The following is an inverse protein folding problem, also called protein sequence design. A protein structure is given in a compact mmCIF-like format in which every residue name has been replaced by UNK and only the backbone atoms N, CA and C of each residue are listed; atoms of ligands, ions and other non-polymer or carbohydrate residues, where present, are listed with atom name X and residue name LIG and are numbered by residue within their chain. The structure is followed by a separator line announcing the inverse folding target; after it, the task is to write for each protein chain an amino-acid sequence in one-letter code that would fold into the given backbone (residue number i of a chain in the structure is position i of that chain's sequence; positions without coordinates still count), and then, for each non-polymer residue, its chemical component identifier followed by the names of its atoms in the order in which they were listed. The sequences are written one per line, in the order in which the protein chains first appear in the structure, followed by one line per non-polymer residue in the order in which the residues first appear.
data_IF_028726894005
#
_entry.id   IF_028726894005
#
_cell.length_a   1.000
_cell.length_b   1.000
_cell.length_c   1.000
_cell.angle_alpha   90.00
_cell.angle_beta   90.00
_cell.angle_gamma   90.00
#
_symmetry.space_group_name_H-M   'P 1'
#
loop_
_entity.id
_entity.type
_entity.pdbx_description
1 polymer ?
2 non-polymer ?
3 non-polymer ?
4 water ?
#
# COMPACT_ATOMS: atom_id res chain seq x y z
N UNK A 1 15.06 -20.93 2.31
CA UNK A 1 14.28 -19.69 2.60
C UNK A 1 14.44 -19.18 4.04
N UNK A 2 14.61 -20.08 5.01
CA UNK A 2 14.77 -19.67 6.41
C UNK A 2 16.04 -18.85 6.66
N UNK A 3 17.10 -19.14 5.92
CA UNK A 3 18.35 -18.39 6.04
C UNK A 3 18.23 -16.99 5.46
N UNK A 4 17.48 -16.87 4.36
CA UNK A 4 17.17 -15.56 3.77
C UNK A 4 16.26 -14.74 4.70
N UNK A 5 15.31 -15.41 5.34
CA UNK A 5 14.44 -14.78 6.33
C UNK A 5 15.26 -14.22 7.47
N UNK A 6 16.18 -15.03 8.02
CA UNK A 6 17.06 -14.54 9.08
C UNK A 6 17.81 -13.27 8.67
N UNK A 7 18.34 -13.24 7.45
CA UNK A 7 19.12 -12.10 6.97
C UNK A 7 18.26 -10.86 6.80
N UNK A 8 17.06 -11.05 6.27
CA UNK A 8 16.12 -9.94 6.08
C UNK A 8 15.61 -9.42 7.43
N UNK A 9 15.29 -10.33 8.36
CA UNK A 9 14.87 -9.92 9.70
C UNK A 9 15.97 -9.19 10.46
N UNK A 10 17.22 -9.60 10.24
CA UNK A 10 18.37 -8.90 10.80
C UNK A 10 18.44 -7.45 10.30
N UNK A 11 18.32 -7.25 8.99
CA UNK A 11 18.36 -5.92 8.37
C UNK A 11 17.23 -5.02 8.88
N UNK A 12 16.00 -5.55 8.84
CA UNK A 12 14.82 -4.85 9.37
C UNK A 12 14.98 -4.48 10.86
N UNK A 13 15.58 -5.37 11.63
CA UNK A 13 15.82 -5.09 13.05
C UNK A 13 16.80 -3.94 13.26
N UNK A 14 17.89 -3.94 12.48
CA UNK A 14 18.90 -2.88 12.52
C UNK A 14 18.33 -1.53 12.09
N UNK A 15 17.44 -1.56 11.10
CA UNK A 15 16.72 -0.37 10.67
C UNK A 15 15.83 0.15 11.80
N UNK A 16 15.11 -0.76 12.45
CA UNK A 16 14.28 -0.44 13.61
C UNK A 16 15.11 0.27 14.69
N UNK A 17 16.28 -0.29 15.02
CA UNK A 17 17.19 0.31 16.00
C UNK A 17 17.65 1.73 15.64
N UNK A 18 17.73 2.02 14.35
CA UNK A 18 18.26 3.28 13.84
C UNK A 18 17.16 4.27 13.46
N UNK A 19 15.91 3.84 13.55
CA UNK A 19 14.77 4.74 13.30
C UNK A 19 14.74 5.88 14.31
N UNK A 20 14.35 7.04 13.82
CA UNK A 20 14.12 8.23 14.64
C UNK A 20 13.04 7.94 15.70
N UNK A 21 13.04 8.71 16.79
CA UNK A 21 12.19 8.43 17.96
C UNK A 21 10.69 8.42 17.66
N UNK A 22 10.28 9.23 16.67
CA UNK A 22 8.89 9.31 16.22
C UNK A 22 8.34 7.96 15.72
N UNK A 23 9.24 7.06 15.34
CA UNK A 23 8.88 5.74 14.85
C UNK A 23 8.99 4.70 15.97
N UNK A 24 9.19 5.19 17.20
CA UNK A 24 9.33 4.32 18.35
C UNK A 24 8.32 4.67 19.45
N UNK A 25 8.08 3.72 20.34
CA UNK A 25 7.28 3.94 21.54
C UNK A 25 7.63 2.95 22.63
N UNK A 26 7.57 3.41 23.88
CA UNK A 26 7.72 2.54 25.06
C UNK A 26 6.35 2.05 25.55
N UNK A 27 5.28 2.54 24.93
CA UNK A 27 3.92 2.20 25.36
C UNK A 27 3.56 0.79 24.92
N UNK A 28 2.75 0.13 25.74
CA UNK A 28 2.16 -1.14 25.35
C UNK A 28 0.70 -0.90 24.97
N UNK A 29 0.48 -0.92 23.67
CA UNK A 29 -0.80 -0.57 23.08
C UNK A 29 -1.81 -1.71 23.16
N UNK A 30 -3.12 -1.39 23.16
CA UNK A 30 -4.18 -2.41 23.20
C UNK A 30 -4.05 -3.40 22.05
N UNK A 31 -4.17 -4.69 22.37
CA UNK A 31 -4.02 -5.75 21.37
C UNK A 31 -5.22 -5.78 20.44
N UNK A 32 -4.93 -5.76 19.15
CA UNK A 32 -5.95 -5.82 18.10
C UNK A 32 -5.74 -7.10 17.27
N UNK A 33 -6.82 -7.58 16.67
CA UNK A 33 -6.76 -8.70 15.74
C UNK A 33 -7.40 -8.30 14.42
N UNK A 34 -6.58 -8.22 13.37
CA UNK A 34 -7.05 -7.90 12.03
C UNK A 34 -6.63 -9.02 11.08
N UNK A 35 -7.07 -8.96 9.83
CA UNK A 35 -6.69 -9.97 8.84
C UNK A 35 -5.18 -10.25 8.78
N UNK A 36 -4.84 -11.48 8.44
CA UNK A 36 -3.50 -12.03 8.69
C UNK A 36 -2.36 -11.17 8.16
N UNK A 37 -2.45 -10.79 6.88
CA UNK A 37 -1.38 -10.06 6.21
C UNK A 37 -1.06 -8.73 6.91
N UNK A 38 -2.11 -7.98 7.25
CA UNK A 38 -1.96 -6.73 8.01
C UNK A 38 -1.44 -6.97 9.43
N UNK A 39 -2.02 -7.95 10.13
CA UNK A 39 -1.61 -8.31 11.49
C UNK A 39 -0.10 -8.55 11.56
N UNK A 40 0.39 -9.37 10.63
CA UNK A 40 1.80 -9.74 10.57
C UNK A 40 2.70 -8.58 10.15
N UNK A 41 2.32 -7.86 9.10
CA UNK A 41 3.15 -6.78 8.58
C UNK A 41 3.23 -5.60 9.55
N UNK A 42 2.16 -5.37 10.30
CA UNK A 42 2.15 -4.36 11.37
C UNK A 42 3.26 -4.64 12.40
N UNK A 43 3.38 -5.91 12.82
CA UNK A 43 4.36 -6.34 13.82
C UNK A 43 5.79 -6.24 13.26
N UNK A 44 5.95 -6.65 12.01
CA UNK A 44 7.24 -6.68 11.34
C UNK A 44 7.83 -5.28 11.12
N UNK A 45 7.00 -4.38 10.59
CA UNK A 45 7.45 -3.02 10.27
C UNK A 45 7.45 -2.05 11.45
N UNK A 46 6.48 -2.19 12.35
CA UNK A 46 6.35 -1.28 13.50
C UNK A 46 6.07 -2.02 14.80
N UNK A 47 7.03 -2.86 15.25
CA UNK A 47 6.82 -3.72 16.43
C UNK A 47 6.47 -2.98 17.72
N UNK A 48 6.97 -1.76 17.90
CA UNK A 48 6.70 -0.97 19.13
C UNK A 48 5.22 -0.71 19.34
N UNK A 49 4.46 -0.78 18.25
CA UNK A 49 3.07 -0.36 18.29
C UNK A 49 2.12 -1.54 18.31
N UNK A 50 2.68 -2.74 18.05
CA UNK A 50 1.86 -3.94 17.93
C UNK A 50 2.38 -5.13 18.72
N UNK A 51 3.50 -4.94 19.41
CA UNK A 51 4.04 -5.95 20.34
C UNK A 51 4.29 -5.36 21.73
N UNK A 52 4.20 -6.21 22.75
CA UNK A 52 4.68 -5.86 24.10
C UNK A 52 6.19 -5.64 24.03
N UNK A 53 6.65 -4.50 24.57
CA UNK A 53 8.06 -4.08 24.52
C UNK A 53 9.04 -5.16 24.97
N UNK A 54 8.64 -5.95 25.97
CA UNK A 54 9.47 -7.03 26.49
C UNK A 54 9.73 -8.15 25.48
N UNK A 55 9.15 -8.02 24.28
CA UNK A 55 9.19 -9.09 23.27
C UNK A 55 9.94 -8.77 21.95
N UNK A 56 10.33 -7.51 21.76
CA UNK A 56 11.00 -7.08 20.50
C UNK A 56 12.52 -7.30 20.52
N UNK A 57 13.02 -8.22 19.68
CA UNK A 57 14.38 -8.79 19.85
C UNK A 57 15.26 -9.07 18.60
N UNK A 58 14.66 -9.05 17.41
CA UNK A 58 15.21 -9.64 16.16
C UNK A 58 14.68 -11.05 15.95
N UNK A 59 14.88 -11.91 16.96
CA UNK A 59 14.32 -13.27 16.93
C UNK A 59 12.81 -13.22 16.79
N UNK A 60 12.16 -12.28 17.46
CA UNK A 60 10.71 -12.16 17.36
C UNK A 60 10.26 -11.58 16.02
N UNK A 61 11.02 -10.62 15.48
CA UNK A 61 10.77 -10.11 14.12
C UNK A 61 10.89 -11.25 13.09
N UNK A 62 11.96 -12.04 13.22
CA UNK A 62 12.17 -13.23 12.39
C UNK A 62 11.02 -14.22 12.52
N UNK A 63 10.58 -14.47 13.75
CA UNK A 63 9.43 -15.33 14.04
C UNK A 63 8.16 -14.89 13.31
N UNK A 64 7.81 -13.61 13.41
CA UNK A 64 6.64 -13.08 12.72
C UNK A 64 6.81 -13.09 11.20
N UNK A 65 8.02 -12.79 10.74
CA UNK A 65 8.31 -12.80 9.31
C UNK A 65 8.12 -14.20 8.73
N UNK A 66 8.54 -15.22 9.48
CA UNK A 66 8.37 -16.62 9.11
C UNK A 66 6.89 -17.00 9.00
N UNK A 67 6.10 -16.57 9.99
CA UNK A 67 4.65 -16.84 9.96
C UNK A 67 4.00 -16.23 8.73
N UNK A 68 4.38 -14.98 8.43
CA UNK A 68 3.90 -14.30 7.22
C UNK A 68 4.33 -15.00 5.93
N UNK A 69 5.62 -15.32 5.84
CA UNK A 69 6.17 -16.02 4.69
C UNK A 69 5.46 -17.36 4.45
N UNK A 70 5.27 -18.13 5.52
CA UNK A 70 4.62 -19.42 5.39
C UNK A 70 3.18 -19.27 4.90
N UNK A 71 2.48 -18.24 5.39
CA UNK A 71 1.09 -17.98 5.02
C UNK A 71 0.95 -17.56 3.55
N UNK A 72 1.78 -16.62 3.12
CA UNK A 72 1.75 -16.13 1.73
C UNK A 72 2.17 -17.23 0.77
N UNK A 73 3.23 -17.95 1.11
CA UNK A 73 3.67 -19.08 0.30
C UNK A 73 2.52 -20.07 0.11
N UNK A 74 1.84 -20.42 1.19
CA UNK A 74 0.72 -21.37 1.12
C UNK A 74 -0.40 -20.90 0.20
N UNK A 75 -0.76 -19.63 0.32
CA UNK A 75 -1.80 -19.02 -0.50
C UNK A 75 -1.39 -18.87 -1.97
N UNK A 76 -0.15 -18.45 -2.21
CA UNK A 76 0.32 -18.35 -3.60
C UNK A 76 0.36 -19.74 -4.25
N UNK A 77 0.80 -20.76 -3.50
CA UNK A 77 0.83 -22.13 -4.00
C UNK A 77 -0.57 -22.63 -4.41
N UNK A 78 -1.56 -22.34 -3.56
CA UNK A 78 -2.95 -22.76 -3.82
C UNK A 78 -3.47 -22.27 -5.17
N UNK A 79 -3.16 -21.03 -5.51
CA UNK A 79 -3.62 -20.40 -6.75
C UNK A 79 -2.70 -20.66 -7.94
N UNK A 80 -1.46 -21.03 -7.66
CA UNK A 80 -0.45 -21.18 -8.69
C UNK A 80 0.27 -22.52 -8.55
N UNK A 81 1.55 -22.49 -8.20
CA UNK A 81 2.29 -23.71 -7.89
C UNK A 81 3.41 -23.45 -6.89
N UNK A 82 3.98 -24.53 -6.36
CA UNK A 82 5.01 -24.49 -5.32
C UNK A 82 6.24 -23.66 -5.72
N UNK A 83 6.75 -23.90 -6.93
CA UNK A 83 7.95 -23.21 -7.40
C UNK A 83 7.69 -21.71 -7.60
N UNK A 84 6.57 -21.37 -8.25
CA UNK A 84 6.19 -19.98 -8.45
C UNK A 84 6.04 -19.24 -7.13
N UNK A 85 5.42 -19.89 -6.15
CA UNK A 85 5.27 -19.37 -4.79
C UNK A 85 6.61 -19.04 -4.13
N UNK A 86 7.56 -19.99 -4.18
CA UNK A 86 8.89 -19.78 -3.62
C UNK A 86 9.57 -18.54 -4.19
N UNK A 87 9.55 -18.41 -5.52
CA UNK A 87 10.15 -17.26 -6.21
C UNK A 87 9.49 -15.92 -5.86
N UNK A 88 8.16 -15.93 -5.75
CA UNK A 88 7.42 -14.72 -5.42
C UNK A 88 7.68 -14.27 -4.01
N UNK A 89 7.78 -15.23 -3.08
CA UNK A 89 8.00 -14.91 -1.67
C UNK A 89 9.44 -14.49 -1.41
N UNK A 90 10.37 -15.07 -2.16
CA UNK A 90 11.76 -14.62 -2.12
C UNK A 90 11.85 -13.16 -2.59
N UNK A 91 11.06 -12.80 -3.61
CA UNK A 91 10.95 -11.43 -4.11
C UNK A 91 10.36 -10.45 -3.09
N UNK A 92 9.32 -10.88 -2.38
CA UNK A 92 8.79 -10.07 -1.27
C UNK A 92 9.86 -9.83 -0.21
N UNK A 93 10.47 -10.92 0.28
CA UNK A 93 11.53 -10.83 1.27
C UNK A 93 12.63 -9.84 0.84
N UNK A 94 13.10 -9.99 -0.39
CA UNK A 94 14.08 -9.09 -1.00
C UNK A 94 13.72 -7.61 -0.85
N UNK A 95 12.45 -7.28 -1.11
CA UNK A 95 11.98 -5.89 -1.10
C UNK A 95 11.58 -5.34 0.27
N UNK A 96 11.54 -6.17 1.30
CA UNK A 96 11.00 -5.68 2.60
C UNK A 96 11.75 -4.50 3.22
N UNK A 97 13.10 -4.49 3.13
CA UNK A 97 13.79 -3.29 3.62
C UNK A 97 13.42 -2.01 2.86
N UNK A 98 13.34 -2.08 1.54
CA UNK A 98 13.01 -0.88 0.75
C UNK A 98 11.57 -0.44 1.01
N UNK A 99 10.65 -1.39 1.14
CA UNK A 99 9.27 -1.09 1.53
C UNK A 99 9.21 -0.40 2.89
N UNK A 100 9.99 -0.90 3.85
CA UNK A 100 10.05 -0.28 5.19
C UNK A 100 10.43 1.21 5.08
N UNK A 101 11.48 1.50 4.29
CA UNK A 101 11.89 2.89 4.04
C UNK A 101 10.76 3.70 3.40
N UNK A 102 10.07 3.11 2.42
CA UNK A 102 8.99 3.82 1.75
C UNK A 102 7.83 4.08 2.70
N UNK A 103 7.52 3.09 3.55
CA UNK A 103 6.41 3.23 4.49
C UNK A 103 6.67 4.36 5.49
N UNK A 104 7.94 4.55 5.85
CA UNK A 104 8.30 5.69 6.70
C UNK A 104 7.93 7.01 6.02
N UNK A 105 8.24 7.14 4.73
CA UNK A 105 7.91 8.36 3.97
C UNK A 105 6.40 8.56 3.86
N UNK A 106 5.65 7.48 3.66
CA UNK A 106 4.18 7.55 3.67
C UNK A 106 3.65 8.11 4.99
N UNK A 107 4.26 7.71 6.09
CA UNK A 107 3.87 8.22 7.42
C UNK A 107 4.15 9.71 7.54
N UNK A 108 5.35 10.12 7.14
CA UNK A 108 5.72 11.54 7.08
C UNK A 108 4.70 12.34 6.29
N UNK A 109 4.31 11.82 5.12
CA UNK A 109 3.31 12.45 4.27
C UNK A 109 1.94 12.54 4.95
N UNK A 110 1.56 11.48 5.65
CA UNK A 110 0.29 11.43 6.37
C UNK A 110 0.25 12.51 7.44
N UNK A 111 1.27 12.57 8.28
CA UNK A 111 1.30 13.57 9.33
C UNK A 111 1.34 14.99 8.75
N UNK A 112 2.17 15.17 7.72
CA UNK A 112 2.33 16.49 7.08
C UNK A 112 1.07 16.98 6.38
N UNK A 113 0.21 16.05 5.95
CA UNK A 113 -1.01 16.38 5.21
C UNK A 113 -2.31 16.41 6.01
N UNK A 114 -2.22 16.12 7.31
CA UNK A 114 -3.41 15.98 8.15
C UNK A 114 -3.36 16.76 9.48
N UNK A 115 -4.05 17.90 9.57
CA UNK A 115 -4.06 18.69 10.80
C UNK A 115 -4.65 17.94 11.99
N UNK A 116 -5.39 16.85 11.71
CA UNK A 116 -6.01 16.04 12.76
C UNK A 116 -5.05 15.05 13.43
N UNK A 117 -3.89 14.79 12.82
CA UNK A 117 -2.96 13.79 13.35
C UNK A 117 -2.10 14.35 14.49
N UNK A 118 -2.15 13.72 15.68
CA UNK A 118 -1.37 14.19 16.83
C UNK A 118 0.10 13.71 16.86
N UNK A 119 0.38 12.63 16.14
CA UNK A 119 1.73 12.04 16.05
C UNK A 119 1.70 10.80 15.18
N UNK A 120 2.88 10.32 14.77
CA UNK A 120 2.96 9.15 13.90
C UNK A 120 2.31 7.92 14.52
N UNK A 121 2.43 7.79 15.85
CA UNK A 121 1.88 6.64 16.56
C UNK A 121 0.40 6.36 16.24
N UNK A 122 -0.43 7.39 16.09
CA UNK A 122 -1.87 7.20 15.81
C UNK A 122 -2.12 6.78 14.36
N UNK A 123 -1.29 7.30 13.46
CA UNK A 123 -1.34 6.94 12.05
C UNK A 123 -0.99 5.47 11.87
N UNK A 124 0.11 5.07 12.51
CA UNK A 124 0.57 3.70 12.55
C UNK A 124 -0.50 2.76 13.12
N UNK A 125 -1.10 3.18 14.24
CA UNK A 125 -2.04 2.32 14.93
C UNK A 125 -3.36 2.12 14.20
N UNK A 126 -3.88 3.16 13.55
CA UNK A 126 -5.28 3.08 13.11
C UNK A 126 -5.68 3.88 11.87
N UNK A 127 -4.77 4.58 11.21
CA UNK A 127 -5.17 5.33 10.00
C UNK A 127 -5.40 4.36 8.85
N UNK A 128 -6.62 4.36 8.27
CA UNK A 128 -6.97 3.32 7.30
C UNK A 128 -6.19 3.41 5.98
N UNK A 129 -5.95 4.62 5.49
CA UNK A 129 -5.07 4.84 4.34
C UNK A 129 -3.71 4.18 4.54
N UNK A 130 -3.19 4.25 5.77
CA UNK A 130 -1.88 3.66 6.07
C UNK A 130 -1.92 2.13 6.17
N UNK A 131 -2.98 1.58 6.78
CA UNK A 131 -3.15 0.13 6.81
C UNK A 131 -3.19 -0.45 5.41
N UNK A 132 -3.91 0.25 4.52
CA UNK A 132 -4.07 -0.17 3.14
C UNK A 132 -2.71 -0.17 2.42
N UNK A 133 -1.96 0.92 2.58
CA UNK A 133 -0.68 1.05 1.88
C UNK A 133 0.35 0.02 2.32
N UNK A 134 0.36 -0.33 3.61
CA UNK A 134 1.20 -1.41 4.15
C UNK A 134 1.01 -2.70 3.38
N UNK A 135 -0.26 -3.09 3.21
CA UNK A 135 -0.58 -4.33 2.53
C UNK A 135 -0.36 -4.14 1.03
N UNK A 136 -0.78 -3.01 0.47
CA UNK A 136 -0.55 -2.74 -0.95
C UNK A 136 0.91 -2.90 -1.38
N UNK A 137 1.84 -2.41 -0.57
CA UNK A 137 3.23 -2.41 -0.99
C UNK A 137 3.77 -3.83 -1.12
N UNK A 138 3.24 -4.72 -0.29
CA UNK A 138 3.60 -6.14 -0.41
C UNK A 138 2.86 -6.82 -1.56
N UNK A 139 1.54 -6.60 -1.65
CA UNK A 139 0.72 -7.13 -2.76
C UNK A 139 1.29 -6.77 -4.14
N UNK A 140 1.80 -5.55 -4.27
CA UNK A 140 2.43 -5.11 -5.51
C UNK A 140 3.66 -5.92 -5.91
N UNK A 141 4.47 -6.35 -4.93
CA UNK A 141 5.64 -7.21 -5.23
C UNK A 141 5.20 -8.55 -5.83
N UNK A 142 4.14 -9.12 -5.28
CA UNK A 142 3.49 -10.30 -5.86
C UNK A 142 3.07 -10.06 -7.31
N UNK A 143 2.40 -8.93 -7.57
CA UNK A 143 1.97 -8.59 -8.91
C UNK A 143 3.19 -8.49 -9.83
N UNK A 144 4.23 -7.82 -9.34
CA UNK A 144 5.46 -7.69 -10.11
C UNK A 144 6.15 -9.03 -10.44
N UNK A 145 5.87 -10.08 -9.67
CA UNK A 145 6.37 -11.42 -9.98
C UNK A 145 5.52 -12.16 -11.02
N UNK A 146 4.41 -11.53 -11.41
CA UNK A 146 3.49 -12.11 -12.39
C UNK A 146 2.27 -12.79 -11.80
N UNK A 147 2.13 -12.73 -10.48
CA UNK A 147 1.01 -13.34 -9.78
C UNK A 147 -0.26 -12.48 -9.97
N UNK A 148 -1.40 -13.14 -10.14
CA UNK A 148 -2.62 -12.41 -10.52
C UNK A 148 -3.84 -12.74 -9.68
N UNK A 149 -3.70 -13.70 -8.77
CA UNK A 149 -4.84 -14.18 -7.98
C UNK A 149 -4.77 -13.81 -6.50
N UNK A 150 -3.78 -14.36 -5.79
CA UNK A 150 -3.69 -14.13 -4.36
C UNK A 150 -3.45 -12.64 -4.01
N UNK A 151 -2.63 -11.95 -4.82
CA UNK A 151 -2.37 -10.51 -4.59
C UNK A 151 -3.67 -9.70 -4.67
N UNK A 152 -4.60 -10.11 -5.54
CA UNK A 152 -5.92 -9.49 -5.56
C UNK A 152 -6.75 -9.83 -4.31
N UNK A 153 -6.69 -11.09 -3.87
CA UNK A 153 -7.41 -11.53 -2.68
C UNK A 153 -6.96 -10.75 -1.44
N UNK A 154 -5.64 -10.59 -1.32
CA UNK A 154 -5.05 -9.82 -0.23
C UNK A 154 -5.61 -8.39 -0.22
N UNK A 155 -5.65 -7.75 -1.39
CA UNK A 155 -6.17 -6.39 -1.46
C UNK A 155 -7.70 -6.31 -1.25
N UNK A 156 -8.41 -7.40 -1.52
CA UNK A 156 -9.84 -7.44 -1.17
C UNK A 156 -10.07 -7.51 0.35
N UNK A 157 -9.12 -8.08 1.09
CA UNK A 157 -9.12 -7.96 2.55
C UNK A 157 -8.99 -6.49 2.99
N UNK A 158 -8.04 -5.78 2.39
CA UNK A 158 -7.90 -4.34 2.58
C UNK A 158 -9.20 -3.60 2.21
N UNK A 159 -9.77 -3.97 1.06
CA UNK A 159 -11.02 -3.42 0.56
C UNK A 159 -12.14 -3.53 1.61
N UNK A 160 -12.29 -4.70 2.22
CA UNK A 160 -13.34 -4.92 3.24
C UNK A 160 -13.09 -4.15 4.53
N UNK A 161 -11.82 -4.08 4.92
CA UNK A 161 -11.43 -3.44 6.18
C UNK A 161 -11.49 -1.90 6.17
N UNK A 162 -11.17 -1.28 5.03
CA UNK A 162 -10.98 0.18 4.94
C UNK A 162 -11.83 0.83 3.85
N UNK A 163 -12.45 0.01 3.00
CA UNK A 163 -13.23 0.48 1.85
C UNK A 163 -12.38 1.23 0.81
N UNK A 164 -11.06 1.03 0.90
CA UNK A 164 -10.07 1.53 -0.06
C UNK A 164 -9.74 0.38 -1.02
N UNK A 165 -9.80 0.67 -2.31
CA UNK A 165 -9.80 -0.31 -3.37
C UNK A 165 -8.61 -0.07 -4.28
N UNK A 166 -7.48 -0.69 -3.98
CA UNK A 166 -6.25 -0.47 -4.72
C UNK A 166 -5.88 -1.79 -5.38
N UNK A 167 -5.89 -1.82 -6.70
CA UNK A 167 -5.49 -3.03 -7.41
C UNK A 167 -4.00 -3.29 -7.18
N UNK A 168 -3.62 -4.56 -6.88
CA UNK A 168 -2.19 -4.83 -6.63
C UNK A 168 -1.25 -4.43 -7.76
N UNK A 169 -1.80 -4.27 -8.98
CA UNK A 169 -1.02 -3.83 -10.16
C UNK A 169 -0.62 -2.35 -10.17
N UNK A 170 -1.35 -1.53 -9.43
CA UNK A 170 -1.04 -0.09 -9.37
C UNK A 170 0.39 0.11 -8.92
N UNK A 171 1.04 1.11 -9.51
CA UNK A 171 2.40 1.50 -9.13
C UNK A 171 2.35 2.82 -8.40
N UNK A 172 2.81 2.83 -7.15
CA UNK A 172 2.71 4.04 -6.32
C UNK A 172 4.04 4.37 -5.64
N UNK A 173 4.54 5.57 -5.89
CA UNK A 173 5.78 6.02 -5.26
C UNK A 173 5.56 6.42 -3.79
N UNK A 174 6.62 6.90 -3.15
CA UNK A 174 6.59 7.21 -1.72
C UNK A 174 5.92 8.51 -1.33
N UNK A 175 5.98 8.82 -0.04
CA UNK A 175 5.26 9.96 0.55
C UNK A 175 3.80 9.99 0.10
N UNK A 176 3.18 8.82 0.15
CA UNK A 176 1.82 8.64 -0.34
C UNK A 176 0.84 8.72 0.83
N UNK A 177 -0.25 9.45 0.63
CA UNK A 177 -1.26 9.60 1.68
C UNK A 177 -2.68 9.60 1.13
N UNK A 178 -3.48 8.65 1.62
CA UNK A 178 -4.92 8.65 1.43
C UNK A 178 -5.58 9.06 2.75
N UNK A 179 -6.24 10.22 2.77
CA UNK A 179 -6.96 10.66 3.94
C UNK A 179 -8.41 10.25 3.84
N UNK A 180 -8.94 9.72 4.94
CA UNK A 180 -10.34 9.25 5.06
C UNK A 180 -10.56 7.96 4.28
N UNK A 181 -10.50 8.04 2.96
CA UNK A 181 -10.21 6.88 2.15
C UNK A 181 -11.40 6.11 1.61
N UNK A 182 -12.53 6.13 2.30
CA UNK A 182 -13.67 5.37 1.81
C UNK A 182 -14.00 5.76 0.38
N UNK A 183 -14.11 4.76 -0.49
CA UNK A 183 -14.48 4.96 -1.89
C UNK A 183 -13.33 5.22 -2.85
N UNK A 184 -12.10 5.31 -2.33
CA UNK A 184 -10.92 5.39 -3.19
C UNK A 184 -10.80 4.13 -4.04
N UNK A 185 -10.63 4.34 -5.34
CA UNK A 185 -10.42 3.25 -6.29
C UNK A 185 -9.19 3.59 -7.13
N UNK A 186 -8.22 2.69 -7.13
CA UNK A 186 -6.98 2.90 -7.89
C UNK A 186 -6.76 1.64 -8.72
N UNK A 187 -6.84 1.77 -10.05
CA UNK A 187 -6.83 0.63 -10.97
C UNK A 187 -5.51 -0.09 -11.22
N UNK A 188 -5.63 -1.23 -11.87
CA UNK A 188 -4.52 -2.12 -12.16
C UNK A 188 -3.33 -1.47 -12.86
N UNK A 189 -3.60 -0.50 -13.72
CA UNK A 189 -2.54 0.10 -14.52
C UNK A 189 -2.33 1.56 -14.17
N UNK A 190 -2.86 1.97 -13.02
CA UNK A 190 -2.61 3.32 -12.51
C UNK A 190 -1.14 3.48 -12.13
N UNK A 191 -0.58 4.65 -12.42
CA UNK A 191 0.80 4.96 -12.01
C UNK A 191 0.74 6.28 -11.25
N UNK A 192 1.30 6.30 -10.04
CA UNK A 192 1.21 7.46 -9.17
C UNK A 192 2.60 7.85 -8.67
N UNK A 193 2.95 9.12 -8.82
CA UNK A 193 4.26 9.59 -8.41
C UNK A 193 4.38 9.83 -6.92
N UNK A 194 5.43 10.56 -6.54
CA UNK A 194 5.74 10.89 -5.16
C UNK A 194 4.79 11.96 -4.65
N UNK A 195 4.56 11.99 -3.33
CA UNK A 195 3.77 13.05 -2.69
C UNK A 195 2.38 13.21 -3.28
N UNK A 196 1.67 12.10 -3.42
CA UNK A 196 0.29 12.13 -3.85
C UNK A 196 -0.60 12.13 -2.62
N UNK A 197 -1.51 13.09 -2.56
CA UNK A 197 -2.47 13.20 -1.48
C UNK A 197 -3.87 12.98 -2.04
N UNK A 198 -4.54 11.94 -1.55
CA UNK A 198 -5.83 11.51 -2.10
C UNK A 198 -6.90 11.47 -1.01
N UNK A 199 -8.07 12.03 -1.31
CA UNK A 199 -9.20 12.04 -0.40
C UNK A 199 -10.25 10.98 -0.71
N UNK A 200 -11.24 10.91 0.17
CA UNK A 200 -12.36 9.99 0.08
C UNK A 200 -13.01 10.07 -1.30
N UNK A 201 -13.50 8.93 -1.79
CA UNK A 201 -14.29 8.86 -3.01
C UNK A 201 -13.58 9.25 -4.31
N UNK A 202 -12.25 9.18 -4.29
CA UNK A 202 -11.45 9.48 -5.49
C UNK A 202 -11.24 8.22 -6.31
N UNK A 203 -11.55 8.32 -7.60
CA UNK A 203 -11.21 7.25 -8.54
C UNK A 203 -10.04 7.63 -9.44
N UNK A 204 -9.03 6.77 -9.45
CA UNK A 204 -7.97 6.80 -10.45
C UNK A 204 -8.13 5.51 -11.22
N UNK A 205 -8.99 5.54 -12.23
CA UNK A 205 -9.46 4.29 -12.83
C UNK A 205 -10.01 4.39 -14.23
N UNK A 206 -11.02 3.58 -14.50
CA UNK A 206 -11.63 3.50 -15.82
C UNK A 206 -13.09 3.08 -15.71
N UNK A 207 -13.85 3.43 -16.74
CA UNK A 207 -15.23 2.95 -16.91
C UNK A 207 -15.35 2.25 -18.24
N UNK A 208 -16.20 1.22 -18.30
CA UNK A 208 -16.41 0.52 -19.55
C UNK A 208 -17.88 0.44 -19.91
N UNK A 209 -18.27 1.30 -20.84
CA UNK A 209 -19.63 1.29 -21.36
C UNK A 209 -19.83 0.06 -22.23
N UNK A 210 -20.95 -0.61 -22.01
CA UNK A 210 -21.21 -1.88 -22.64
C UNK A 210 -21.16 -1.81 -24.16
N UNK A 211 -20.25 -2.58 -24.72
CA UNK A 211 -20.26 -2.89 -26.14
C UNK A 211 -20.80 -4.29 -26.21
N UNK A 212 -22.10 -4.42 -26.51
CA UNK A 212 -22.68 -5.75 -26.73
C UNK A 212 -22.87 -6.05 -28.23
N UNK A 213 -21.99 -6.86 -28.81
CA UNK A 213 -20.76 -7.34 -28.16
C UNK A 213 -20.93 -8.16 -26.90
N UNK A 214 -19.86 -8.22 -26.10
CA UNK A 214 -19.85 -8.97 -24.85
C UNK A 214 -18.61 -8.80 -23.99
N UNK A 215 -17.49 -9.36 -24.45
CA UNK A 215 -16.30 -9.57 -23.59
C UNK A 215 -15.12 -8.62 -23.82
N UNK A 216 -14.89 -7.73 -22.85
CA UNK A 216 -13.89 -6.67 -23.00
C UNK A 216 -12.46 -7.21 -23.05
N UNK A 217 -11.62 -6.53 -23.82
CA UNK A 217 -10.19 -6.82 -23.94
C UNK A 217 -9.56 -6.94 -22.56
N UNK A 218 -8.69 -7.93 -22.38
CA UNK A 218 -8.04 -8.10 -21.09
C UNK A 218 -6.85 -7.17 -20.96
N UNK A 219 -6.76 -6.52 -19.81
CA UNK A 219 -5.59 -5.72 -19.46
C UNK A 219 -5.36 -4.49 -20.31
N UNK A 220 -4.08 -4.22 -20.56
CA UNK A 220 -3.57 -3.00 -21.22
C UNK A 220 -3.69 -1.75 -20.35
N UNK A 221 -2.80 -0.79 -20.62
CA UNK A 221 -2.76 0.48 -19.91
C UNK A 221 -4.05 1.25 -20.20
N UNK A 222 -4.82 1.51 -19.14
CA UNK A 222 -6.19 2.03 -19.29
C UNK A 222 -6.61 2.90 -18.10
N UNK A 223 -5.69 3.10 -17.16
CA UNK A 223 -5.93 3.91 -15.97
C UNK A 223 -4.94 5.09 -15.96
N UNK A 224 -5.22 6.15 -15.18
CA UNK A 224 -4.40 7.36 -15.25
C UNK A 224 -2.94 7.20 -14.82
N UNK A 225 -2.10 8.08 -15.33
CA UNK A 225 -0.74 8.27 -14.83
C UNK A 225 -0.73 9.64 -14.17
N UNK A 226 -0.23 9.68 -12.94
CA UNK A 226 -0.24 10.88 -12.13
C UNK A 226 1.21 11.20 -11.73
N UNK A 227 1.60 12.46 -11.85
CA UNK A 227 2.96 12.92 -11.52
C UNK A 227 3.18 13.09 -10.03
N UNK A 228 4.12 14.00 -9.69
CA UNK A 228 4.49 14.26 -8.31
C UNK A 228 3.74 15.46 -7.73
N UNK A 229 3.57 15.47 -6.41
CA UNK A 229 2.92 16.58 -5.72
C UNK A 229 1.52 16.90 -6.24
N UNK A 230 0.73 15.85 -6.46
CA UNK A 230 -0.64 15.97 -6.91
C UNK A 230 -1.58 15.79 -5.74
N UNK A 231 -2.58 16.65 -5.65
CA UNK A 231 -3.64 16.51 -4.66
C UNK A 231 -4.98 16.30 -5.35
N UNK A 232 -5.68 15.23 -4.98
CA UNK A 232 -6.93 14.90 -5.64
C UNK A 232 -8.06 15.00 -4.64
N UNK A 233 -8.92 16.00 -4.85
CA UNK A 233 -9.98 16.33 -3.90
C UNK A 233 -11.11 15.35 -3.86
N UNK A 234 -11.92 15.46 -2.80
CA UNK A 234 -13.03 14.56 -2.53
C UNK A 234 -13.97 14.38 -3.72
N UNK A 235 -14.21 13.13 -4.09
CA UNK A 235 -15.19 12.79 -5.12
C UNK A 235 -14.70 12.89 -6.56
N UNK A 236 -13.46 13.32 -6.75
CA UNK A 236 -12.90 13.47 -8.10
C UNK A 236 -12.80 12.13 -8.80
N UNK A 237 -13.27 12.09 -10.06
CA UNK A 237 -13.24 10.87 -10.87
C UNK A 237 -12.30 11.08 -12.06
N UNK A 238 -11.12 10.49 -11.95
CA UNK A 238 -10.09 10.64 -12.99
C UNK A 238 -10.03 9.33 -13.76
N UNK A 239 -10.46 9.37 -15.03
CA UNK A 239 -10.72 8.14 -15.76
C UNK A 239 -10.00 8.05 -17.09
N UNK A 240 -9.52 6.85 -17.39
CA UNK A 240 -8.93 6.55 -18.70
C UNK A 240 -7.42 6.60 -18.71
N UNK A 241 -6.84 6.19 -19.83
CA UNK A 241 -5.40 6.22 -20.04
C UNK A 241 -4.96 7.66 -20.32
N UNK A 242 -4.95 8.47 -19.26
CA UNK A 242 -4.66 9.89 -19.37
C UNK A 242 -3.49 10.24 -18.46
N UNK A 243 -2.86 11.38 -18.72
CA UNK A 243 -1.72 11.82 -17.93
C UNK A 243 -2.05 13.08 -17.14
N UNK A 244 -1.88 12.99 -15.83
CA UNK A 244 -1.94 14.15 -14.95
C UNK A 244 -0.50 14.55 -14.59
N UNK A 245 -0.17 15.81 -14.82
CA UNK A 245 1.18 16.30 -14.59
C UNK A 245 1.49 16.48 -13.12
N UNK A 246 2.70 16.98 -12.83
CA UNK A 246 3.12 17.24 -11.45
C UNK A 246 2.51 18.54 -10.95
N UNK A 247 2.52 18.71 -9.63
CA UNK A 247 2.01 19.95 -8.99
C UNK A 247 0.62 20.34 -9.51
N UNK A 248 -0.27 19.35 -9.54
CA UNK A 248 -1.65 19.54 -9.97
C UNK A 248 -2.58 19.45 -8.75
N UNK A 249 -3.52 20.40 -8.66
CA UNK A 249 -4.56 20.38 -7.64
C UNK A 249 -5.89 20.09 -8.32
N UNK A 250 -6.59 19.05 -7.85
CA UNK A 250 -7.89 18.69 -8.41
C UNK A 250 -8.99 18.93 -7.39
N UNK A 251 -9.99 19.71 -7.80
CA UNK A 251 -11.10 20.10 -6.92
C UNK A 251 -12.14 19.03 -6.69
N UNK A 252 -13.04 19.28 -5.73
CA UNK A 252 -14.05 18.29 -5.32
C UNK A 252 -15.01 17.93 -6.45
N UNK A 253 -15.42 16.66 -6.48
CA UNK A 253 -16.39 16.14 -7.44
C UNK A 253 -16.04 16.32 -8.93
N UNK A 254 -14.78 16.59 -9.22
CA UNK A 254 -14.36 16.81 -10.61
C UNK A 254 -14.35 15.54 -11.46
N UNK A 255 -14.74 15.71 -12.71
CA UNK A 255 -14.85 14.63 -13.66
C UNK A 255 -13.77 14.84 -14.72
N UNK A 256 -12.67 14.10 -14.61
CA UNK A 256 -11.49 14.31 -15.46
C UNK A 256 -11.27 13.18 -16.47
N UNK A 257 -11.32 13.56 -17.75
CA UNK A 257 -11.46 12.66 -18.87
C UNK A 257 -10.26 12.76 -19.82
N UNK A 258 -9.46 13.79 -19.61
CA UNK A 258 -8.37 14.11 -20.53
C UNK A 258 -7.13 14.55 -19.74
N UNK A 259 -5.99 14.57 -20.42
CA UNK A 259 -4.73 15.06 -19.85
C UNK A 259 -4.90 16.38 -19.11
N UNK A 260 -4.22 16.49 -17.99
CA UNK A 260 -4.14 17.74 -17.24
C UNK A 260 -2.67 18.08 -17.07
N UNK A 261 -2.26 19.23 -17.58
CA UNK A 261 -0.86 19.63 -17.59
C UNK A 261 -0.36 20.04 -16.20
N UNK A 262 0.95 19.93 -16.01
CA UNK A 262 1.61 20.29 -14.76
C UNK A 262 1.32 21.72 -14.30
N UNK A 263 1.47 21.93 -12.99
CA UNK A 263 1.31 23.25 -12.36
C UNK A 263 -0.03 23.93 -12.65
N UNK A 264 -1.10 23.26 -12.23
CA UNK A 264 -2.47 23.68 -12.52
C UNK A 264 -3.40 23.39 -11.35
N UNK A 265 -4.45 24.19 -11.23
CA UNK A 265 -5.58 23.91 -10.34
C UNK A 265 -6.83 23.79 -11.19
N UNK A 266 -7.54 22.67 -11.02
CA UNK A 266 -8.76 22.39 -11.78
C UNK A 266 -9.99 22.40 -10.88
N UNK A 267 -11.01 23.15 -11.30
CA UNK A 267 -12.34 23.11 -10.68
C UNK A 267 -13.42 23.55 -11.67
X LIG B 1 -12.14 -2.91 -13.15
X LIG B 1 -12.07 -2.04 -14.36
X LIG B 1 -10.70 -2.12 -15.00
X LIG B 1 -9.79 -2.77 -14.49
X LIG B 1 -12.40 -0.59 -13.99
X LIG B 1 -11.41 -0.04 -13.14
X LIG B 1 -10.47 -1.53 -16.06
X LIG C 1 -19.09 10.18 -4.51
X LIG C 1 -18.99 9.72 -5.90
X LIG C 1 -20.44 10.68 -4.26
X LIG C 1 -18.80 9.07 -3.61
X LIG C 1 -18.12 11.25 -4.29
#
# INVERSE_FOLDING_TARGET
MDNYIYSIAHQLYEMYLQDEDAFHSKRDYPHKKVFTELQKLRKIFFPDFFMKHQKITESHIASELTKLVDYIKDSVTAYNDELFAHQCVMAILEKLPSIKRTLKTDLIAAYAGDPAAPGLSLIIRCYPGFQAVIVYRIAHVLYECGERYYCREMMESVHSYTSIDIHPGASIKGHFFIDHGVGVVIGETAIIGEWCRIYQSVTLGAMHFQEEGGVIKRGTKRHPTVGDYVTIGTGAKVLGNIIVGSHVRIGANCWIDRDVDSNQTVYISEHPTHFVKPCTTKGMKNDTEIIAIIPSSPLANSPSILEHHHHHH
SER N CA C O CB OG OXT
SO4 S O1 O2 O3 O4
#
